data_IF_958027827630
#
_entry.id   IF_958027827630
#
_cell.length_a   1.000
_cell.length_b   1.000
_cell.length_c   1.000
_cell.angle_alpha   90.00
_cell.angle_beta   90.00
_cell.angle_gamma   90.00
#
_symmetry.space_group_name_H-M   'P 1'
#
loop_
_entity.id
_entity.type
_entity.pdbx_description
1 polymer ?
#
# COMPACT_ATOMS: atom_id res chain seq x y z
N UNK A 1 -26.68 9.81 -18.76
CA UNK A 1 -26.80 9.01 -18.44
C UNK A 1 -26.43 8.61 -16.92
N UNK A 2 -26.54 8.47 -15.62
CA UNK A 2 -26.53 8.47 -14.39
C UNK A 2 -26.50 7.05 -14.65
N UNK A 3 -25.02 6.35 -14.07
CA UNK A 3 -25.16 5.15 -13.88
C UNK A 3 -25.35 5.00 -12.31
N UNK A 4 -26.68 3.69 -11.89
CA UNK A 4 -27.07 3.79 -10.72
C UNK A 4 -25.78 2.86 -10.54
N UNK A 5 -25.39 3.29 -9.08
CA UNK A 5 -24.36 2.52 -8.55
C UNK A 5 -24.66 1.43 -7.40
N UNK A 6 -24.39 0.27 -7.29
CA UNK A 6 -24.56 -0.15 -5.97
C UNK A 6 -24.52 0.13 -4.75
N UNK A 7 -25.49 0.25 -4.04
CA UNK A 7 -25.42 1.15 -2.69
C UNK A 7 -23.82 0.30 -1.75
N UNK A 8 -23.59 -0.94 -2.09
CA UNK A 8 -22.35 -1.21 -1.07
C UNK A 8 -21.11 -0.42 -1.96
N UNK A 9 -21.22 0.05 -3.24
CA UNK A 9 -19.79 0.31 -3.65
C UNK A 9 -20.21 1.64 -3.69
N UNK A 10 -21.21 2.39 -3.37
CA UNK A 10 -21.43 4.12 -2.43
C UNK A 10 -20.76 4.11 -1.93
N UNK A 11 -21.43 3.19 -0.43
CA UNK A 11 -20.49 2.82 0.70
C UNK A 11 -18.92 2.98 1.07
N UNK A 12 -18.16 1.85 -0.17
CA UNK A 12 -17.30 1.94 -0.17
C UNK A 12 -16.53 3.14 -0.78
N UNK A 13 -17.23 4.30 -1.53
CA UNK A 13 -16.23 4.90 -1.98
C UNK A 13 -16.34 5.97 -0.89
N UNK A 14 -17.04 6.20 -0.33
CA UNK A 14 -17.12 7.37 0.66
C UNK A 14 -16.23 6.83 1.86
N UNK A 15 -16.20 5.17 2.14
CA UNK A 15 -15.20 5.22 3.06
C UNK A 15 -13.42 5.80 2.95
N UNK A 16 -13.61 5.01 1.46
CA UNK A 16 -12.56 5.48 0.93
C UNK A 16 -12.08 6.66 0.64
N UNK A 17 -12.64 7.33 0.41
CA UNK A 17 -12.68 9.01 0.70
C UNK A 17 -12.46 9.47 2.22
N UNK A 18 -13.52 9.36 3.14
CA UNK A 18 -12.69 9.19 4.29
C UNK A 18 -11.26 9.44 4.85
N UNK A 19 -11.25 8.00 4.59
CA UNK A 19 -9.38 7.89 4.83
C UNK A 19 -8.40 8.07 4.44
N UNK A 20 -9.12 8.36 2.37
CA UNK A 20 -8.02 9.18 2.35
C UNK A 20 -7.27 10.41 2.75
N UNK A 21 -9.04 11.36 3.46
CA UNK A 21 -8.37 12.41 3.80
C UNK A 21 -8.14 12.33 5.72
N UNK A 22 -7.66 11.02 5.74
CA UNK A 22 -7.20 10.88 7.12
C UNK A 22 -5.78 11.50 7.13
N UNK A 23 -5.41 12.05 8.22
CA UNK A 23 -3.99 12.41 8.84
C UNK A 23 -3.02 11.96 8.76
N UNK A 24 -3.01 10.51 9.00
CA UNK A 24 -2.19 9.94 8.60
C UNK A 24 -2.15 8.95 7.36
N UNK A 25 -0.92 9.64 6.60
CA UNK A 25 -0.41 9.11 5.66
C UNK A 25 -0.53 7.51 4.95
N UNK A 26 -0.09 6.79 6.50
CA UNK A 26 0.06 5.33 5.75
C UNK A 26 -1.55 5.16 5.06
N UNK A 27 -2.18 5.46 6.18
CA UNK A 27 -4.07 5.08 5.71
C UNK A 27 -4.39 5.95 4.54
N UNK A 28 -3.83 6.87 4.29
CA UNK A 28 -4.28 7.69 3.14
C UNK A 28 -3.75 7.16 2.11
N UNK A 29 -2.46 6.60 2.33
CA UNK A 29 -2.16 5.51 1.07
C UNK A 29 -2.34 4.80 0.69
N UNK A 30 -2.82 3.85 1.69
CA UNK A 30 -3.63 2.56 1.58
C UNK A 30 -5.14 3.05 0.96
N UNK A 31 -5.53 3.79 1.16
CA UNK A 31 -6.65 4.22 0.77
C UNK A 31 -7.05 4.44 -0.71
N UNK A 32 -5.40 5.34 -1.17
CA UNK A 32 -5.68 6.08 -2.23
C UNK A 32 -5.15 5.18 -3.13
N UNK A 33 -3.91 3.63 -2.76
CA UNK A 33 -4.20 2.21 -3.28
C UNK A 33 -5.30 1.89 -3.53
N UNK A 34 -5.90 1.10 -2.70
CA UNK A 34 -8.04 0.90 -2.84
C UNK A 34 -8.74 1.75 -3.93
N UNK A 35 -8.21 3.00 -3.94
CA UNK A 35 -8.91 3.53 -5.32
C UNK A 35 -8.63 3.57 -6.64
N UNK A 36 -7.44 3.27 -6.74
CA UNK A 36 -6.30 2.67 -7.98
C UNK A 36 -7.00 1.64 -8.57
N UNK A 37 -7.81 0.63 -7.95
CA UNK A 37 -8.57 -0.72 -8.48
C UNK A 37 -10.09 -0.09 -8.89
N UNK A 38 -10.51 0.94 -8.62
CA UNK A 38 -12.12 1.64 -8.64
C UNK A 38 -12.29 2.57 -10.17
N UNK A 39 -11.14 2.04 -10.63
CA UNK A 39 -11.06 2.90 -12.65
C UNK A 39 -11.35 4.27 -12.75
N UNK A 40 -12.40 4.78 -12.98
CA UNK A 40 -12.91 6.07 -13.55
C UNK A 40 -13.40 6.32 -12.03
N UNK A 41 -14.19 5.62 -11.44
CA UNK A 41 -14.25 6.22 -9.68
C UNK A 41 -13.29 6.86 -9.23
N UNK A 42 -12.30 5.67 -9.16
CA UNK A 42 -11.42 5.73 -8.16
C UNK A 42 -10.75 7.39 -8.87
N UNK A 43 -10.18 7.34 -9.80
CA UNK A 43 -9.58 8.35 -10.72
C UNK A 43 -10.23 9.54 -10.51
N UNK A 44 -11.73 9.58 -10.34
CA UNK A 44 -12.15 10.76 -10.11
C UNK A 44 -12.15 11.56 -8.54
N UNK A 45 -12.33 10.51 -7.80
CA UNK A 45 -11.65 10.99 -6.05
C UNK A 45 -10.46 11.24 -5.90
N UNK A 46 -9.49 10.48 -6.85
CA UNK A 46 -8.20 10.69 -6.52
C UNK A 46 -8.12 12.82 -7.37
N UNK A 47 -8.28 12.47 -8.39
CA UNK A 47 -8.12 13.83 -8.99
C UNK A 47 -9.12 15.01 -7.89
N UNK A 48 -10.10 15.04 -7.43
CA UNK A 48 -10.82 15.50 -6.98
C UNK A 48 -9.33 15.51 -5.54
N UNK A 49 -9.34 14.87 -4.70
CA UNK A 49 -8.17 14.90 -3.70
C UNK A 49 -7.13 15.67 -4.08
N UNK A 50 -6.46 15.61 -5.17
CA UNK A 50 -4.95 16.00 -5.88
C UNK A 50 -5.05 17.71 -6.00
N UNK A 51 -6.11 17.98 -6.70
CA UNK A 51 -6.59 19.68 -6.97
C UNK A 51 -7.10 20.23 -6.44
N UNK A 52 -8.28 19.86 -5.38
CA UNK A 52 -9.30 20.30 -4.46
C UNK A 52 -8.27 21.01 -3.11
N UNK A 53 -8.94 21.84 -2.00
CA UNK A 53 -8.47 22.18 -0.81
C UNK A 53 -8.44 21.21 -0.08
N UNK A 54 -7.73 20.71 -0.32
CA UNK A 54 -7.18 19.04 0.72
C UNK A 54 -5.91 19.02 1.46
N UNK A 55 -5.93 18.79 2.50
CA UNK A 55 -4.47 18.82 3.28
C UNK A 55 -3.10 17.94 2.56
N UNK A 56 -2.15 18.84 2.69
CA UNK A 56 -0.85 17.73 1.93
C UNK A 56 -0.43 16.38 1.92
N UNK A 57 -0.93 15.82 3.17
CA UNK A 57 -1.18 14.54 2.88
C UNK A 57 -2.21 13.53 1.99
N UNK A 58 -3.53 14.25 2.18
CA UNK A 58 -4.19 13.61 1.12
C UNK A 58 -4.05 13.75 -0.30
N UNK A 59 -3.43 14.99 -0.51
CA UNK A 59 -2.68 14.88 -2.28
C UNK A 59 -1.50 14.39 -2.49
N UNK A 60 -0.29 14.15 -1.88
CA UNK A 60 0.75 13.49 -1.43
C UNK A 60 -0.24 12.01 -1.84
N UNK A 61 -1.09 11.34 -0.96
CA UNK A 61 -2.07 10.36 -1.06
C UNK A 61 -2.35 9.87 -2.68
N UNK A 62 -3.41 11.10 -3.01
CA UNK A 62 -3.95 10.89 -3.78
C UNK A 62 -2.75 10.67 -5.46
N UNK A 63 -1.95 11.16 -5.70
CA UNK A 63 -0.69 11.45 -6.51
C UNK A 63 -0.06 9.71 -6.63
N UNK A 64 0.36 9.26 -5.09
CA UNK A 64 0.13 7.72 -4.90
C UNK A 64 -0.71 6.80 -5.34
N UNK A 65 -1.77 7.48 -5.34
CA UNK A 65 -2.69 6.12 -5.81
C UNK A 65 -2.70 6.57 -7.49
N UNK A 66 -2.83 7.65 -8.23
CA UNK A 66 -2.75 7.71 -9.49
C UNK A 66 -1.69 7.07 -10.14
N UNK A 67 -0.80 6.93 -9.50
CA UNK A 67 0.81 6.13 -9.95
C UNK A 67 0.62 4.96 -9.79
N UNK A 68 -0.46 4.31 -9.49
CA UNK A 68 -0.56 2.78 -9.49
C UNK A 68 -1.41 2.54 -10.25
N UNK A 69 -2.39 2.99 -10.80
CA UNK A 69 -3.83 3.22 -11.87
C UNK A 69 -3.47 2.03 -12.51
N UNK A 70 -3.89 1.28 -13.54
CA UNK A 70 -3.63 0.40 -14.38
C UNK A 70 -4.53 -0.04 -15.55
N UNK A 71 -4.18 -0.43 -16.55
CA UNK A 71 -4.58 -0.77 -17.97
C UNK A 71 -5.27 0.89 -18.36
N UNK A 72 -6.13 0.74 -19.07
CA UNK A 72 -6.41 2.32 -19.54
C UNK A 72 -6.25 3.19 -18.66
N UNK A 73 -6.45 3.17 -17.70
CA UNK A 73 -6.91 4.35 -16.39
C UNK A 73 -5.57 5.18 -16.14
N UNK A 74 -4.17 4.09 -16.44
CA UNK A 74 -2.88 4.75 -16.50
C UNK A 74 -2.70 6.02 -17.34
N UNK A 75 -3.32 5.86 -18.47
CA UNK A 75 -2.97 6.88 -19.43
C UNK A 75 -3.40 8.17 -18.83
N UNK A 76 -4.56 8.08 -18.11
CA UNK A 76 -5.52 9.25 -17.63
C UNK A 76 -4.68 9.64 -16.22
N UNK A 77 -4.54 8.62 -15.86
CA UNK A 77 -3.80 8.81 -14.73
C UNK A 77 -2.29 10.00 -15.00
N UNK A 78 -1.46 9.11 -15.79
CA UNK A 78 -0.47 10.27 -15.91
C UNK A 78 -0.87 11.65 -16.61
N UNK A 79 -1.86 11.87 -17.25
CA UNK A 79 -2.05 13.00 -18.01
C UNK A 79 -2.43 14.11 -16.32
N UNK A 80 -3.75 13.35 -15.90
CA UNK A 80 -3.72 14.10 -14.33
C UNK A 80 -2.20 14.05 -13.55
N UNK A 81 -1.19 13.85 -13.56
CA UNK A 81 -0.34 13.94 -13.29
C UNK A 81 0.53 14.91 -13.78
N UNK A 82 0.59 15.08 -15.04
CA UNK A 82 1.34 15.80 -15.76
C UNK A 82 0.19 17.36 -15.68
N UNK A 83 -0.81 17.56 -15.55
CA UNK A 83 -1.46 18.75 -15.15
C UNK A 83 -0.87 19.25 -14.03
N UNK A 84 -1.13 17.90 -12.63
CA UNK A 84 -0.33 18.64 -11.40
C UNK A 84 0.60 19.06 -11.57
N UNK A 85 1.47 18.54 -12.13
CA UNK A 85 3.41 19.20 -12.33
C UNK A 85 3.22 20.62 -12.80
N UNK A 86 2.02 21.12 -13.23
CA UNK A 86 1.74 22.79 -14.03
C UNK A 86 0.83 23.19 -13.16
N UNK A 87 0.88 22.69 -11.72
CA UNK A 87 -0.02 23.46 -10.76
C UNK A 87 0.93 24.55 -9.89
N UNK A 88 0.06 25.56 -9.65
CA UNK A 88 0.50 26.89 -8.78
C UNK A 88 0.88 25.85 -7.45
N UNK A 89 0.29 25.08 -6.83
CA UNK A 89 0.55 24.47 -5.58
C UNK A 89 1.70 23.69 -5.42
N UNK A 90 2.15 23.66 -4.57
CA UNK A 90 3.34 23.56 -4.63
C UNK A 90 3.66 22.02 -4.12
N UNK A 91 2.90 21.80 -3.23
CA UNK A 91 2.40 20.30 -2.31
C UNK A 91 1.86 19.56 -4.16
N UNK A 92 1.20 19.86 -4.67
CA UNK A 92 0.42 19.25 -5.29
C UNK A 92 1.78 19.19 -6.76
N UNK A 93 2.45 19.74 -7.15
CA UNK A 93 3.18 20.11 -7.74
C UNK A 93 4.81 19.24 -7.70
N UNK A 94 5.26 19.13 -6.62
CA UNK A 94 6.41 18.11 -6.05
C UNK A 94 6.03 16.65 -6.13
N UNK A 95 4.31 16.56 -5.40
CA UNK A 95 3.47 15.35 -5.48
C UNK A 95 3.64 14.50 -6.64
N UNK A 96 3.39 15.43 -7.95
CA UNK A 96 3.33 14.90 -9.34
C UNK A 96 4.47 14.98 -9.45
N UNK A 97 5.35 14.80 -9.86
CA UNK A 97 6.40 15.40 -10.27
C UNK A 97 7.43 14.06 -9.77
N UNK A 98 7.38 14.15 -8.11
CA UNK A 98 7.68 12.95 -7.73
C UNK A 98 6.99 11.19 -8.42
N UNK A 99 6.11 11.73 -7.94
CA UNK A 99 4.89 10.45 -9.09
C UNK A 99 5.77 9.96 -10.43
N UNK A 100 5.28 10.75 -11.14
CA UNK A 100 6.45 10.79 -12.47
C UNK A 100 7.67 10.07 -12.64
N UNK A 101 8.20 10.65 -11.92
CA UNK A 101 9.77 10.29 -11.70
C UNK A 101 10.00 8.85 -11.64
N UNK A 102 9.35 8.38 -10.21
CA UNK A 102 9.18 7.10 -10.18
C UNK A 102 8.23 6.64 -11.19
N UNK A 103 7.60 6.75 -11.59
CA UNK A 103 6.96 6.06 -12.87
C UNK A 103 7.67 5.58 -14.11
N UNK A 104 8.76 6.38 -14.40
CA UNK A 104 10.35 6.39 -15.50
C UNK A 104 10.72 5.80 -14.90
N UNK A 105 11.61 6.09 -13.60
CA UNK A 105 12.25 5.29 -13.49
C UNK A 105 12.22 4.36 -12.34
N UNK A 106 11.57 3.40 -12.43
CA UNK A 106 10.79 2.31 -11.91
C UNK A 106 12.02 1.48 -11.66
N UNK A 107 12.85 1.52 -10.58
CA UNK A 107 13.78 0.15 -10.33
C UNK A 107 13.41 -0.80 -10.23
N UNK A 108 14.47 -1.54 -11.25
CA UNK A 108 13.70 -2.74 -12.28
C UNK A 108 13.58 -3.65 -10.98
N UNK A 109 12.60 -4.20 -10.11
CA UNK A 109 11.94 -5.17 -9.29
C UNK A 109 13.66 -6.21 -9.47
N UNK A 110 14.27 -6.06 -8.61
CA UNK A 110 15.64 -7.28 -8.07
C UNK A 110 14.37 -8.43 -7.91
N UNK A 111 13.86 -9.18 -8.89
CA UNK A 111 13.60 -10.63 -8.06
C UNK A 111 14.16 -11.15 -6.94
N UNK A 112 13.56 -10.80 -6.11
CA UNK A 112 14.46 -11.35 -4.86
C UNK A 112 13.54 -13.40 -4.95
N UNK A 113 14.84 -13.45 -5.63
CA UNK A 113 14.62 -15.29 -5.78
C UNK A 113 14.11 -15.69 -4.65
N UNK A 114 12.70 -16.17 -4.84
CA UNK A 114 11.73 -16.63 -3.48
C UNK A 114 12.83 -17.83 -3.05
N UNK A 115 13.70 -17.56 -2.07
CA UNK A 115 14.15 -19.22 -1.60
C UNK A 115 13.42 -19.48 -1.58
N UNK A 116 13.85 -20.97 -2.42
CA UNK A 116 12.96 -22.56 -2.11
C UNK A 116 12.22 -22.48 -1.15
N UNK A 117 11.02 -22.28 -0.62
CA UNK A 117 10.31 -22.68 0.75
C UNK A 117 10.66 -24.32 0.35
N UNK A 118 12.17 -24.06 1.72
CA UNK A 118 12.53 -25.65 2.07
C UNK A 118 11.10 -26.16 2.11
N UNK A 119 11.00 -27.27 1.47
CA UNK A 119 10.01 -28.06 1.46
C UNK A 119 10.01 -28.40 3.09
N UNK A 120 9.26 -28.34 4.14
CA UNK A 120 9.02 -28.97 5.22
C UNK A 120 8.99 -30.62 5.00
N UNK A 121 10.10 -31.23 5.19
CA UNK A 121 10.35 -32.30 4.85
C UNK A 121 9.78 -33.02 6.29
N UNK A 122 8.76 -33.27 6.04
CA UNK A 122 7.81 -34.15 6.58
C UNK A 122 8.54 -34.78 8.04
N UNK A 123 8.82 -34.59 8.91
CA UNK A 123 9.74 -34.81 10.24
C UNK A 123 8.45 -36.24 10.53
N UNK A 124 9.13 -37.46 9.98
CA UNK A 124 8.55 -38.44 10.59
C UNK A 124 8.73 -38.20 12.02
N UNK A 125 7.10 -38.48 12.80
CA UNK A 125 7.43 -38.79 13.94
C UNK A 125 7.63 -39.63 14.58
N UNK A 126 8.59 -39.80 14.99
CA UNK A 126 9.73 -40.80 15.40
C UNK A 126 8.98 -41.40 16.80
N UNK A 127 8.61 -42.36 17.15
CA UNK A 127 8.66 -42.99 18.02
C UNK A 127 8.77 -42.71 19.45
N UNK A 128 8.59 -41.62 20.28
CA UNK A 128 9.79 -41.96 21.77
C UNK A 128 9.43 -43.20 22.24
N UNK A 129 10.30 -43.79 22.62
CA UNK A 129 10.61 -44.94 23.67
C UNK A 129 10.29 -44.57 25.02
N UNK A 130 8.92 -44.56 25.40
CA UNK A 130 8.78 -44.67 26.98
C UNK A 130 10.28 -45.38 28.00
N UNK A 131 10.70 -44.53 28.98
CA UNK A 131 11.42 -44.93 29.79
C UNK A 131 11.63 -44.46 31.14
N UNK A 132 10.92 -44.76 31.75
CA UNK A 132 11.24 -43.67 33.94
C UNK A 132 12.73 -43.80 33.80
N UNK A 133 12.32 -42.76 34.60
CA UNK A 133 13.07 -42.21 36.24
C UNK A 133 14.89 -42.47 35.94
N UNK A 134 15.72 -41.50 36.15
CA UNK A 134 15.90 -40.55 37.61
C UNK A 134 16.80 -39.28 37.36
N UNK A 135 16.42 -38.57 38.16
CA UNK A 135 17.54 -37.79 39.03
C UNK A 135 18.79 -37.18 38.67
N UNK A 136 18.98 -36.59 38.19
CA UNK A 136 20.17 -34.97 39.31
C UNK A 136 20.04 -33.85 38.85
N UNK A 137 19.72 -32.67 39.83
CA UNK A 137 20.39 -31.95 40.04
C UNK A 137 21.30 -31.73 39.56
N UNK A 138 21.63 -29.50 39.05
CA UNK A 138 22.54 -29.14 39.48
C UNK A 138 22.29 -27.33 38.58
N UNK A 139 21.56 -26.81 39.57
CA UNK A 139 21.49 -25.33 39.21
C UNK A 139 22.75 -24.67 38.64
N UNK A 140 23.13 -23.58 38.08
CA UNK A 140 23.71 -22.32 37.90
C UNK A 140 23.09 -21.34 36.77
N UNK A 141 22.98 -20.58 37.58
CA UNK A 141 22.41 -19.26 36.98
C UNK A 141 23.98 -18.97 36.65
N UNK A 142 24.63 -18.43 35.60
CA UNK A 142 25.08 -16.93 35.40
C UNK A 142 24.73 -15.81 35.34
N UNK A 143 25.40 -14.35 36.38
CA UNK A 143 25.14 -13.61 36.38
C UNK A 143 25.19 -12.86 34.29
N UNK A 144 23.98 -11.70 34.23
CA UNK A 144 24.08 -10.84 33.46
C UNK A 144 25.15 -9.67 34.05
N UNK A 145 26.51 -9.34 33.21
CA UNK A 145 27.09 -7.87 33.30
C UNK A 145 26.98 -7.03 32.41
N UNK A 146 26.42 -5.61 32.96
CA UNK A 146 26.64 -4.62 31.82
C UNK A 146 27.81 -4.17 31.81
#
# INVERSE_FOLDING_TARGET
MERERDPATIELLKNLRARLLSENISVARVAAYNLSWLQEDGLTLLKEALFGDYPKTAKKAAAYGLRNMKGRMKKMAIEVLQQGRESSDEVTREACAKSLYLMENKPKRKMKKQSPHSAKARRKIKEVPSKDMKQKRRFNRKPFNR
#
